data_IF_399382735118
#
_entry.id   IF_399382735118
#
_cell.length_a   1.000
_cell.length_b   1.000
_cell.length_c   1.000
_cell.angle_alpha   90.00
_cell.angle_beta   90.00
_cell.angle_gamma   90.00
#
_symmetry.space_group_name_H-M   'P 1'
#
loop_
_entity.id
_entity.type
_entity.pdbx_description
1 polymer ?
#
# COMPACT_ATOMS: atom_id res chain seq x y z
N UNK A 1 -15.33 -27.47 -23.13
CA UNK A 1 -14.57 -28.40 -21.86
C UNK A 1 -12.87 -27.51 -22.32
N UNK A 2 -12.38 -28.16 -23.69
CA UNK A 2 -11.01 -27.54 -23.92
C UNK A 2 -10.96 -26.22 -24.41
N UNK A 3 -11.83 -25.51 -24.80
CA UNK A 3 -11.79 -23.75 -25.01
C UNK A 3 -11.94 -23.55 -23.73
N UNK A 4 -12.71 -23.51 -22.70
CA UNK A 4 -12.75 -22.77 -21.63
C UNK A 4 -11.52 -23.41 -20.42
N UNK A 5 -11.27 -24.42 -20.68
CA UNK A 5 -9.66 -23.94 -20.61
C UNK A 5 -8.64 -23.36 -20.41
N UNK A 6 -8.72 -23.23 -22.09
CA UNK A 6 -7.70 -22.66 -22.44
C UNK A 6 -7.77 -20.89 -22.17
N UNK A 7 -8.82 -20.94 -22.06
CA UNK A 7 -9.50 -19.21 -21.82
C UNK A 7 -8.95 -18.43 -20.07
N UNK A 8 -9.27 -19.96 -19.14
CA UNK A 8 -9.08 -20.03 -17.70
C UNK A 8 -7.63 -20.17 -17.01
N UNK A 9 -6.56 -21.17 -17.73
CA UNK A 9 -5.80 -21.25 -17.01
C UNK A 9 -4.86 -20.64 -17.55
N UNK A 10 -4.36 -19.58 -18.09
CA UNK A 10 -3.22 -18.59 -18.53
C UNK A 10 -3.28 -17.72 -16.97
N UNK A 11 -4.21 -17.54 -16.71
CA UNK A 11 -4.81 -16.06 -15.87
C UNK A 11 -4.57 -16.70 -14.16
N UNK A 12 -4.80 -18.34 -14.08
CA UNK A 12 -4.86 -19.12 -12.66
C UNK A 12 -3.40 -19.36 -12.58
N UNK A 13 -2.41 -19.19 -13.61
CA UNK A 13 -1.27 -20.05 -13.81
C UNK A 13 -0.47 -18.20 -13.16
N UNK A 14 -0.71 -17.43 -13.91
CA UNK A 14 -0.13 -16.22 -13.08
C UNK A 14 -0.43 -15.84 -11.69
N UNK A 15 -1.69 -16.47 -11.36
CA UNK A 15 -2.25 -15.96 -10.23
C UNK A 15 -1.52 -16.57 -9.04
N UNK A 16 -1.34 -18.15 -9.31
CA UNK A 16 -0.33 -18.67 -8.87
C UNK A 16 0.89 -18.46 -8.85
N UNK A 17 1.30 -17.92 -9.68
CA UNK A 17 3.10 -17.56 -10.06
C UNK A 17 3.31 -16.84 -9.43
N UNK A 18 2.27 -15.32 -9.04
CA UNK A 18 2.08 -14.34 -7.86
C UNK A 18 2.31 -14.77 -6.59
N UNK A 19 1.09 -15.82 -6.07
CA UNK A 19 1.22 -16.06 -4.89
C UNK A 19 2.35 -16.70 -4.22
N UNK A 20 3.11 -17.47 -5.32
CA UNK A 20 4.21 -18.45 -4.55
C UNK A 20 5.83 -17.48 -4.62
N UNK A 21 5.42 -16.17 -5.09
CA UNK A 21 6.31 -15.04 -5.28
C UNK A 21 6.65 -14.20 -3.84
N UNK A 22 4.84 -14.03 -3.69
CA UNK A 22 4.98 -13.72 -2.03
C UNK A 22 5.65 -14.66 -1.31
N UNK A 23 6.57 -14.55 -0.53
CA UNK A 23 7.18 -15.59 0.29
C UNK A 23 7.33 -15.80 1.89
N UNK A 24 7.16 -13.72 2.25
CA UNK A 24 7.66 -13.49 3.25
C UNK A 24 6.35 -12.92 3.88
N UNK A 25 5.54 -12.74 3.65
CA UNK A 25 4.22 -12.29 3.93
C UNK A 25 2.77 -12.54 3.33
N UNK A 26 2.35 -13.84 3.33
CA UNK A 26 1.28 -14.26 2.39
C UNK A 26 0.15 -13.58 2.88
N UNK A 27 -0.14 -12.99 1.89
CA UNK A 27 -1.96 -12.55 1.89
C UNK A 27 -2.90 -13.94 2.18
N UNK A 28 -3.55 -13.72 3.51
CA UNK A 28 -5.10 -14.23 3.20
C UNK A 28 -5.92 -14.88 1.72
N UNK A 29 -5.58 -16.31 1.88
CA UNK A 29 -5.80 -16.89 0.12
C UNK A 29 -7.90 -16.17 0.21
N UNK A 30 -8.40 -16.31 0.84
CA UNK A 30 -9.62 -15.26 0.97
C UNK A 30 -9.59 -14.21 0.33
N UNK A 31 -8.66 -13.51 0.46
CA UNK A 31 -9.24 -11.89 0.06
C UNK A 31 -8.58 -12.13 -1.40
N UNK A 32 -7.45 -13.02 -1.80
CA UNK A 32 -6.85 -12.65 -3.54
C UNK A 32 -7.99 -13.47 -3.89
N UNK A 33 -8.73 -14.30 -3.86
CA UNK A 33 -10.30 -15.11 -4.17
C UNK A 33 -11.02 -14.04 -4.47
N UNK A 34 -11.21 -13.08 -3.50
CA UNK A 34 -12.06 -12.11 -3.56
C UNK A 34 -11.76 -11.04 -4.50
N UNK A 35 -10.80 -10.75 -4.59
CA UNK A 35 -9.96 -9.38 -5.47
C UNK A 35 -10.16 -10.01 -6.94
N UNK A 36 -10.20 -11.50 -6.72
CA UNK A 36 -10.17 -12.01 -7.94
C UNK A 36 -11.25 -12.18 -9.11
N UNK A 37 -12.28 -12.57 -8.07
CA UNK A 37 -13.57 -12.44 -8.42
C UNK A 37 -14.57 -10.71 -8.53
N UNK A 38 -13.80 -9.73 -7.30
CA UNK A 38 -14.16 -8.37 -8.34
C UNK A 38 -13.36 -7.83 -9.19
N UNK A 39 -12.39 -8.35 -9.75
CA UNK A 39 -11.59 -8.24 -10.91
C UNK A 39 -13.12 -8.50 -12.23
N UNK A 40 -13.22 -9.89 -11.72
CA UNK A 40 -14.31 -10.47 -13.01
C UNK A 40 -15.56 -9.12 -12.89
N UNK A 41 -15.70 -9.22 -11.90
CA UNK A 41 -17.09 -7.96 -11.92
C UNK A 41 -16.74 -6.75 -12.99
N UNK A 42 -15.85 -6.31 -12.54
CA UNK A 42 -15.03 -5.03 -13.37
C UNK A 42 -15.93 -4.85 -15.04
N UNK A 43 -15.77 -6.57 -15.67
CA UNK A 43 -15.85 -5.79 -16.95
C UNK A 43 -17.14 -5.64 -17.63
N UNK A 44 -18.57 -5.76 -16.44
CA UNK A 44 -19.51 -5.34 -16.51
C UNK A 44 -19.78 -4.29 -16.67
N UNK A 45 -19.50 -3.59 -15.79
CA UNK A 45 -19.86 -2.03 -15.97
C UNK A 45 -18.68 -1.27 -16.75
N UNK A 46 -17.68 -1.72 -17.12
CA UNK A 46 -16.77 -1.93 -18.31
C UNK A 46 -17.18 -1.65 -19.33
N UNK A 47 -17.65 -2.66 -20.04
CA UNK A 47 -18.73 -3.12 -21.32
C UNK A 47 -19.63 -2.04 -21.01
N UNK A 48 -20.34 -2.00 -20.34
CA UNK A 48 -21.74 -0.81 -20.30
C UNK A 48 -21.05 0.51 -20.76
N UNK A 49 -20.44 1.12 -19.91
CA UNK A 49 -19.38 2.48 -20.32
C UNK A 49 -18.88 2.62 -21.30
N UNK A 50 -18.23 1.61 -21.81
CA UNK A 50 -17.50 1.65 -23.27
C UNK A 50 -18.45 1.84 -24.46
N UNK A 51 -19.53 0.84 -23.98
CA UNK A 51 -20.77 0.74 -25.21
C UNK A 51 -21.78 1.60 -25.03
N UNK A 52 -21.48 2.67 -24.09
CA UNK A 52 -22.68 3.91 -24.09
C UNK A 52 -21.91 5.34 -24.31
N UNK A 53 -20.04 5.23 -24.05
CA UNK A 53 -19.80 6.28 -25.01
C UNK A 53 -19.17 5.99 -26.29
N UNK A 54 -18.93 4.62 -27.03
CA UNK A 54 -18.75 4.28 -28.07
C UNK A 54 -19.93 4.75 -29.21
N UNK A 55 -19.92 6.15 -29.46
CA UNK A 55 -21.15 6.22 -30.78
C UNK A 55 -19.81 6.30 -32.29
N UNK A 56 -19.79 4.96 -32.90
CA UNK A 56 -19.27 4.39 -33.79
C UNK A 56 -18.21 5.77 -34.75
N UNK A 57 -17.20 6.12 -33.76
CA UNK A 57 -15.83 6.75 -34.18
C UNK A 57 -15.59 6.20 -35.26
N UNK A 58 -15.04 7.85 -36.23
CA UNK A 58 -14.12 7.40 -37.62
C UNK A 58 -13.60 6.79 -37.44
N UNK A 59 -13.32 6.37 -38.62
CA UNK A 59 -12.19 5.48 -38.67
C UNK A 59 -10.72 6.27 -39.01
N UNK A 60 -10.90 7.63 -37.98
CA UNK A 60 -9.74 8.29 -38.85
C UNK A 60 -8.17 7.54 -37.25
N UNK A 61 -7.53 8.11 -37.26
CA UNK A 61 -5.90 7.49 -36.50
C UNK A 61 -6.12 8.19 -35.07
N UNK A 62 -6.53 9.38 -35.07
CA UNK A 62 -6.87 10.23 -34.25
C UNK A 62 -7.87 9.66 -33.26
N UNK A 63 -9.04 9.24 -33.89
CA UNK A 63 -10.37 8.18 -33.27
C UNK A 63 -9.81 7.32 -32.56
N UNK A 64 -8.89 6.12 -33.50
CA UNK A 64 -8.56 5.20 -32.64
C UNK A 64 -7.47 5.59 -31.46
N UNK A 65 -6.53 6.20 -31.62
CA UNK A 65 -6.29 6.94 -30.63
C UNK A 65 -7.10 7.26 -29.46
N UNK A 66 -7.71 8.09 -29.32
CA UNK A 66 -8.78 8.56 -28.21
C UNK A 66 -9.32 7.05 -27.77
N UNK A 67 -10.05 6.25 -28.94
CA UNK A 67 -10.45 4.93 -28.09
C UNK A 67 -10.20 3.90 -27.61
N UNK A 68 -8.32 3.80 -27.81
CA UNK A 68 -7.59 2.87 -27.19
C UNK A 68 -7.11 3.43 -25.60
N UNK A 69 -6.31 4.42 -25.85
CA UNK A 69 -6.63 5.16 -24.36
C UNK A 69 -7.48 5.84 -23.25
N UNK A 70 -8.56 6.49 -23.72
CA UNK A 70 -9.55 6.66 -23.35
C UNK A 70 -10.57 5.94 -22.95
N UNK A 71 -11.47 5.14 -24.22
CA UNK A 71 -12.19 4.63 -23.79
C UNK A 71 -12.07 3.34 -23.60
N UNK A 72 -11.25 2.47 -24.12
CA UNK A 72 -10.48 1.23 -23.28
C UNK A 72 -10.13 0.94 -22.27
N UNK A 73 -8.67 1.51 -22.22
CA UNK A 73 -7.68 1.34 -21.35
C UNK A 73 -8.10 2.12 -20.45
N UNK A 74 -8.11 3.42 -20.15
CA UNK A 74 -8.82 4.25 -18.76
C UNK A 74 -10.14 3.44 -18.47
N UNK A 75 -11.18 2.83 -18.91
CA UNK A 75 -12.07 2.59 -18.38
C UNK A 75 -11.64 1.37 -18.08
N UNK A 76 -11.32 0.50 -18.16
CA UNK A 76 -10.87 -0.84 -18.29
C UNK A 76 -9.76 -0.99 -16.62
N UNK A 77 -9.20 -0.39 -16.85
CA UNK A 77 -8.37 -0.22 -15.55
C UNK A 77 -8.92 0.86 -14.71
N UNK A 78 -9.88 1.73 -14.59
CA UNK A 78 -10.48 2.85 -13.69
C UNK A 78 -11.35 1.50 -13.34
N UNK A 79 -11.83 0.60 -13.30
CA UNK A 79 -12.67 0.08 -12.82
C UNK A 79 -11.77 -0.69 -11.85
N UNK A 80 -10.55 -1.72 -12.67
CA UNK A 80 -9.19 -2.63 -11.69
C UNK A 80 -9.07 -1.67 -10.61
N UNK A 81 -8.80 -0.09 -10.91
CA UNK A 81 -8.16 0.65 -9.74
C UNK A 81 -9.62 1.38 -8.74
N UNK A 82 -10.32 0.97 -9.02
CA UNK A 82 -11.01 1.51 -8.12
C UNK A 82 -11.75 0.25 -7.11
N UNK A 83 -11.41 -1.24 -7.69
CA UNK A 83 -11.28 -2.21 -6.60
C UNK A 83 -10.19 -2.20 -5.94
N UNK A 84 -9.34 -2.18 -6.29
CA UNK A 84 -8.23 -2.20 -5.42
C UNK A 84 -7.83 -0.97 -4.52
N UNK A 85 -8.14 0.50 -4.90
CA UNK A 85 -8.35 1.69 -4.04
C UNK A 85 -9.42 1.45 -2.96
N UNK A 86 -10.78 0.86 -3.25
CA UNK A 86 -11.59 1.05 -2.26
C UNK A 86 -12.05 -0.67 -1.53
N UNK A 87 -11.65 -1.31 -2.43
CA UNK A 87 -11.22 -2.96 -1.67
C UNK A 87 -10.24 -2.98 -1.16
N UNK A 88 -8.97 -3.34 -1.86
CA UNK A 88 -8.20 -4.21 -1.54
C UNK A 88 -6.97 -3.19 -0.47
N UNK A 89 -7.04 -2.08 -0.86
CA UNK A 89 -5.98 -1.12 -0.13
C UNK A 89 -6.33 -0.95 1.11
N UNK A 90 -7.62 -1.32 1.90
CA UNK A 90 -8.95 -0.86 2.60
C UNK A 90 -8.27 -2.27 3.87
N UNK A 91 -7.77 -3.30 3.33
CA UNK A 91 -7.38 -4.45 4.08
C UNK A 91 -6.27 -4.25 4.93
N UNK A 92 -6.55 -4.82 6.65
CA UNK A 92 -5.58 -4.85 7.48
C UNK A 92 -4.66 -5.80 7.20
N UNK A 93 -4.65 -6.35 6.11
CA UNK A 93 -3.62 -7.53 5.74
C UNK A 93 -2.67 -6.36 4.74
N UNK A 94 -2.98 -5.98 3.94
CA UNK A 94 -2.29 -5.07 3.43
C UNK A 94 -1.33 -4.21 3.92
N UNK A 95 -0.17 -4.27 4.24
CA UNK A 95 0.93 -4.08 5.45
C UNK A 95 2.25 -3.91 4.87
N UNK A 96 2.11 -4.40 3.60
CA UNK A 96 3.59 -3.81 2.35
C UNK A 96 3.45 -3.61 1.34
N UNK A 97 4.44 -2.94 0.37
CA UNK A 97 4.23 -2.54 -0.71
C UNK A 97 4.23 -3.44 -1.66
N UNK A 98 4.63 -4.48 -1.76
CA UNK A 98 4.62 -5.92 -2.38
C UNK A 98 3.27 -6.01 -2.25
N UNK A 99 2.36 -6.40 -1.38
CA UNK A 99 0.47 -6.36 -1.52
C UNK A 99 0.21 -5.81 -2.47
N UNK A 100 0.07 -4.83 -2.74
CA UNK A 100 -0.22 -3.61 -3.76
C UNK A 100 -0.17 -4.60 -5.52
N UNK A 101 0.66 -5.10 -5.09
CA UNK A 101 0.86 -5.81 -6.73
C UNK A 101 0.36 -7.27 -6.73
N UNK A 102 0.57 -7.67 -5.49
CA UNK A 102 -0.28 -9.10 -5.29
C UNK A 102 -1.85 -9.27 -5.73
N UNK A 103 -2.38 -7.96 -4.86
CA UNK A 103 -4.22 -7.79 -4.88
C UNK A 103 -4.38 -7.31 -6.64
N UNK A 104 -3.36 -6.30 -6.77
CA UNK A 104 -3.91 -6.21 -8.42
C UNK A 104 -3.51 -7.00 -9.57
N UNK A 105 -2.21 -7.73 -9.50
CA UNK A 105 -2.74 -8.82 -10.16
C UNK A 105 -3.62 -9.65 -10.52
N UNK A 106 -4.22 -9.98 -8.95
CA UNK A 106 -5.07 -10.98 -8.76
C UNK A 106 -6.54 -10.43 -9.52
N UNK A 107 -6.65 -8.59 -9.24
CA UNK A 107 -7.77 -8.04 -9.72
C UNK A 107 -7.78 -8.30 -11.31
N UNK A 108 -6.79 -7.84 -11.94
CA UNK A 108 -6.21 -8.26 -13.40
C UNK A 108 -6.81 -8.95 -13.90
N UNK A 109 -6.21 -10.48 -13.40
CA UNK A 109 -6.41 -11.95 -13.71
C UNK A 109 -7.93 -11.95 -13.68
N UNK A 110 -8.59 -11.71 -12.91
CA UNK A 110 -9.99 -11.93 -12.49
C UNK A 110 -10.62 -11.26 -13.59
N UNK A 111 -10.30 -9.34 -14.18
CA UNK A 111 -10.88 -9.24 -15.07
C UNK A 111 -10.56 -9.97 -16.81
N UNK A 112 -9.58 -10.30 -17.00
CA UNK A 112 -8.55 -11.10 -18.13
C UNK A 112 -9.42 -11.84 -18.31
N UNK A 113 -9.94 -12.75 -17.27
CA UNK A 113 -10.49 -14.52 -17.49
C UNK A 113 -11.54 -14.25 -17.80
N UNK A 114 -12.52 -13.22 -17.94
CA UNK A 114 -13.68 -13.38 -18.54
C UNK A 114 -13.79 -12.13 -19.70
N UNK A 115 -12.81 -11.67 -19.63
CA UNK A 115 -12.77 -10.86 -21.15
C UNK A 115 -12.42 -11.75 -22.35
N UNK A 116 -11.19 -12.98 -21.84
CA UNK A 116 -10.87 -14.28 -22.57
C UNK A 116 -11.64 -15.12 -22.67
N UNK A 117 -12.62 -15.13 -21.95
CA UNK A 117 -13.75 -16.15 -22.02
C UNK A 117 -14.65 -15.95 -22.89
N UNK A 118 -15.02 -14.43 -22.93
CA UNK A 118 -15.78 -13.95 -24.22
C UNK A 118 -15.05 -13.84 -25.32
N UNK A 119 -13.54 -13.47 -25.55
CA UNK A 119 -13.09 -13.63 -26.91
C UNK A 119 -13.20 -15.02 -27.60
N UNK A 120 -13.01 -15.48 -26.58
CA UNK A 120 -13.05 -17.50 -27.00
C UNK A 120 -14.17 -18.42 -27.14
N UNK A 121 -15.29 -17.37 -26.38
CA UNK A 121 -16.97 -17.43 -27.28
C UNK A 121 -17.17 -17.69 -28.73
N UNK A 122 -16.66 -16.02 -29.03
CA UNK A 122 -16.86 -15.23 -30.26
C UNK A 122 -15.94 -15.57 -31.78
N UNK A 123 -14.78 -16.16 -31.03
CA UNK A 123 -13.59 -16.26 -31.99
C UNK A 123 -13.01 -17.79 -31.95
N UNK A 124 -13.29 -18.82 -31.35
CA UNK A 124 -12.43 -19.85 -31.14
C UNK A 124 -11.76 -19.91 -30.64
N UNK A 125 -10.48 -21.35 -31.00
CA UNK A 125 -9.03 -21.59 -30.64
C UNK A 125 -8.53 -20.83 -30.91
N UNK A 126 -8.08 -20.29 -32.26
CA UNK A 126 -6.96 -19.67 -32.65
C UNK A 126 -6.61 -18.09 -32.11
N UNK A 127 -7.61 -17.17 -32.00
CA UNK A 127 -7.69 -16.61 -30.27
C UNK A 127 -7.27 -16.79 -29.55
N UNK A 128 -8.17 -17.83 -28.89
CA UNK A 128 -7.60 -18.22 -27.18
C UNK A 128 -6.27 -18.60 -27.50
N UNK A 129 -5.52 -19.12 -28.27
CA UNK A 129 -3.98 -19.35 -28.34
C UNK A 129 -3.27 -18.29 -28.23
N UNK A 130 -3.63 -17.53 -29.40
CA UNK A 130 -2.29 -15.82 -29.60
C UNK A 130 -3.01 -15.55 -27.68
N UNK A 131 -4.06 -14.89 -27.22
CA UNK A 131 -4.12 -14.33 -26.48
C UNK A 131 -3.94 -14.80 -25.31
N UNK A 132 -3.39 -16.25 -25.25
CA UNK A 132 -2.43 -17.06 -24.05
C UNK A 132 -1.46 -16.23 -23.82
N UNK A 133 -1.21 -15.67 -25.16
CA UNK A 133 0.77 -15.39 -24.92
C UNK A 133 1.15 -14.19 -24.77
N UNK A 134 -0.03 -13.31 -24.88
CA UNK A 134 -0.18 -11.69 -25.59
C UNK A 134 -1.30 -10.96 -24.14
N UNK A 135 -2.19 -10.74 -24.77
CA UNK A 135 -3.46 -10.40 -23.96
C UNK A 135 -3.63 -10.48 -22.33
N UNK A 136 -3.60 -11.90 -22.03
CA UNK A 136 -3.52 -12.02 -20.69
C UNK A 136 -1.91 -11.83 -19.94
N UNK A 137 -1.13 -12.30 -20.36
CA UNK A 137 -0.01 -11.85 -19.70
C UNK A 137 0.26 -9.90 -19.53
N UNK A 138 -0.21 -9.63 -20.89
CA UNK A 138 -0.50 -8.29 -20.60
C UNK A 138 -1.04 -7.00 -19.65
N UNK A 139 -2.24 -7.97 -19.33
CA UNK A 139 -3.07 -7.60 -18.33
C UNK A 139 -2.48 -7.71 -16.82
N UNK A 140 -1.45 -8.82 -16.98
CA UNK A 140 -1.09 -9.32 -15.50
C UNK A 140 0.19 -7.90 -15.65
N UNK A 141 1.00 -7.68 -16.70
CA UNK A 141 2.11 -6.40 -16.19
C UNK A 141 1.53 -4.94 -16.33
N UNK A 142 0.10 -4.69 -16.63
CA UNK A 142 -0.35 -3.85 -16.44
C UNK A 142 -1.16 -3.67 -15.29
N UNK A 143 -1.37 -4.98 -14.41
CA UNK A 143 -1.61 -4.89 -12.71
C UNK A 143 -0.71 -4.61 -12.19
N UNK A 144 1.11 -5.37 -12.53
CA UNK A 144 1.93 -4.90 -11.99
C UNK A 144 2.10 -3.58 -11.49
N UNK A 145 2.10 -2.94 -12.65
CA UNK A 145 2.90 -1.56 -12.44
C UNK A 145 1.45 -1.05 -11.67
N UNK A 146 0.18 -1.09 -11.46
CA UNK A 146 -0.88 -0.31 -10.97
C UNK A 146 -0.44 -0.62 -9.31
N UNK A 147 -0.46 -1.46 -9.21
CA UNK A 147 -0.44 -2.12 -8.02
C UNK A 147 1.21 -1.89 -7.06
N UNK A 148 1.91 -1.99 -8.06
CA UNK A 148 3.42 -1.22 -7.49
C UNK A 148 3.63 -0.03 -6.57
N UNK A 149 2.64 1.10 -7.79
CA UNK A 149 2.63 2.91 -7.06
C UNK A 149 1.07 2.99 -6.10
N UNK A 150 0.06 1.82 -6.17
CA UNK A 150 -0.55 2.17 -5.08
C UNK A 150 -0.26 1.52 -3.88
N UNK A 151 0.40 0.31 -3.89
CA UNK A 151 1.06 -0.13 -2.33
C UNK A 151 1.75 0.96 -2.28
N UNK A 152 2.74 1.14 -2.86
CA UNK A 152 4.04 2.12 -2.60
C UNK A 152 3.02 4.06 -2.03
N UNK A 153 2.19 4.59 -2.44
CA UNK A 153 0.82 5.28 -1.58
C UNK A 153 0.45 5.29 -0.71
N UNK A 154 0.12 3.56 -0.06
CA UNK A 154 -0.25 3.38 1.12
C UNK A 154 0.66 3.89 2.28
N UNK A 155 1.98 3.78 2.10
CA UNK A 155 3.22 4.03 3.04
C UNK A 155 4.08 5.66 2.59
N UNK A 156 3.85 6.21 1.36
CA UNK A 156 4.40 7.01 1.21
C UNK A 156 3.09 8.19 1.31
N UNK A 157 2.44 9.04 2.10
CA UNK A 157 1.84 9.82 2.50
C UNK A 157 2.03 10.99 1.85
N UNK A 158 3.13 11.37 2.19
CA UNK A 158 3.68 12.80 1.47
C UNK A 158 3.09 12.74 -0.02
N UNK A 159 3.67 11.81 -0.69
CA UNK A 159 3.63 11.38 -2.26
C UNK A 159 1.99 10.84 -2.15
N UNK A 160 1.61 10.56 -1.67
CA UNK A 160 0.57 9.67 -2.13
C UNK A 160 -0.70 9.77 -2.92
N UNK A 161 -0.92 10.94 -3.47
CA UNK A 161 -1.82 11.67 -4.85
C UNK A 161 -0.79 11.78 -5.95
N UNK A 162 0.57 12.04 -5.90
CA UNK A 162 1.42 11.51 -7.26
C UNK A 162 1.42 10.29 -7.55
N UNK A 163 1.70 9.36 -6.27
CA UNK A 163 1.81 7.74 -6.43
C UNK A 163 0.41 7.05 -6.78
N UNK A 164 -0.66 7.46 -6.28
CA UNK A 164 -2.29 7.28 -7.08
C UNK A 164 -2.51 7.50 -8.51
N UNK A 165 -1.65 8.73 -8.90
CA UNK A 165 -1.48 8.69 -10.40
C UNK A 165 -1.00 8.50 -11.15
N UNK A 166 0.43 8.05 -10.40
CA UNK A 166 1.32 7.09 -11.87
C UNK A 166 0.79 5.48 -11.76
N UNK A 167 -0.09 4.97 -10.29
CA UNK A 167 -0.56 3.73 -10.67
C UNK A 167 -1.52 3.97 -11.44
N UNK A 168 -2.69 4.82 -11.70
CA UNK A 168 -3.93 4.84 -12.98
C UNK A 168 -2.87 4.98 -14.02
N UNK A 169 -2.30 5.95 -14.22
CA UNK A 169 -1.69 6.46 -15.52
C UNK A 169 -0.73 5.42 -16.29
N UNK A 170 0.12 5.09 -15.08
CA UNK A 170 0.98 4.04 -15.98
C UNK A 170 0.45 2.72 -16.25
N UNK A 171 -0.60 2.65 -16.09
CA UNK A 171 -1.12 0.89 -16.34
C UNK A 171 -2.02 1.59 -17.65
N UNK A 172 -2.88 2.83 -17.72
CA UNK A 172 -3.99 2.87 -19.11
C UNK A 172 -2.59 3.55 -19.48
N UNK A 173 -1.65 4.17 -20.11
CA UNK A 173 -0.39 4.27 -20.84
C UNK A 173 -0.41 2.79 -21.73
N UNK A 174 0.30 2.12 -20.81
CA UNK A 174 1.07 0.58 -21.28
C UNK A 174 -0.48 -0.42 -22.00
N UNK A 175 -1.42 -0.18 -21.57
CA UNK A 175 -2.28 -1.00 -21.83
C UNK A 175 -3.15 0.15 -23.11
N UNK A 176 -3.17 1.13 -23.12
CA UNK A 176 -3.69 1.87 -24.27
C UNK A 176 -2.38 1.93 -25.44
N UNK A 177 -1.04 1.83 -25.80
CA UNK A 177 -0.13 1.40 -26.40
C UNK A 177 -0.40 0.42 -27.13
N UNK A 178 -0.55 -1.05 -26.20
CA UNK A 178 -0.85 -1.79 -26.53
C UNK A 178 -2.10 -2.35 -28.01
N UNK A 179 -3.26 -1.73 -27.17
CA UNK A 179 -4.87 -1.70 -28.07
C UNK A 179 -4.59 -0.79 -29.34
N UNK A 180 -3.69 0.03 -29.21
CA UNK A 180 -3.49 1.32 -30.54
C UNK A 180 -3.04 0.41 -31.26
N UNK A 181 -2.02 -0.66 -31.23
CA UNK A 181 -1.02 -1.14 -32.21
C UNK A 181 -2.27 -2.39 -32.73
N UNK A 182 -2.84 -2.67 -31.97
CA UNK A 182 -4.26 -4.10 -32.42
C UNK A 182 -5.14 -3.52 -33.17
N UNK A 183 -6.05 -1.92 -32.74
CA UNK A 183 -6.85 -1.46 -33.60
C UNK A 183 -6.38 -0.81 -34.71
N UNK A 184 -5.39 -0.08 -34.29
CA UNK A 184 -4.61 0.15 -36.22
C UNK A 184 -4.19 -0.71 -36.76
N UNK A 185 -4.29 -1.95 -36.48
CA UNK A 185 -4.11 -2.96 -37.33
C UNK A 185 -5.45 -3.61 -38.18
N UNK A 186 -6.74 -3.09 -37.79
CA UNK A 186 -7.97 -2.87 -37.95
C UNK A 186 -8.48 -2.57 -38.88
N UNK A 187 -7.88 -0.56 -38.72
CA UNK A 187 -7.97 0.85 -39.55
C UNK A 187 -7.90 0.49 -41.18
N UNK A 188 -8.61 0.02 -41.80
CA UNK A 188 -8.77 0.37 -43.07
C UNK A 188 -7.58 0.90 -43.67
N UNK A 189 -7.44 2.60 -43.16
CA UNK A 189 -6.71 3.30 -44.01
C UNK A 189 -5.46 3.30 -43.70
N UNK A 190 -4.77 2.99 -42.19
CA UNK A 190 -3.48 2.13 -41.87
C UNK A 190 -2.80 1.10 -42.72
N UNK A 191 -3.95 0.29 -42.70
CA UNK A 191 -3.20 -1.19 -43.34
C UNK A 191 -2.91 -1.08 -44.49
N UNK A 192 -3.35 0.25 -45.61
CA UNK A 192 -2.97 0.90 -47.21
C UNK A 192 -1.52 0.46 -47.40
N UNK A 193 -0.89 1.24 -45.86
CA UNK A 193 0.38 1.97 -45.97
C UNK A 193 1.40 0.61 -44.91
N UNK A 194 0.73 0.17 -43.90
CA UNK A 194 1.57 -0.67 -42.81
C UNK A 194 1.23 -1.81 -42.55
N UNK A 195 1.80 -3.32 -42.81
CA UNK A 195 1.76 -4.12 -42.59
C UNK A 195 1.26 -4.36 -41.41
N UNK A 196 -0.08 -5.68 -41.25
CA UNK A 196 -0.61 -6.23 -39.88
C UNK A 196 1.04 -6.55 -39.26
N UNK A 197 1.12 -7.50 -40.05
CA UNK A 197 2.70 -8.26 -39.44
C UNK A 197 3.48 -7.06 -38.61
N UNK A 198 3.66 -6.05 -38.90
CA UNK A 198 4.54 -4.72 -38.05
C UNK A 198 3.48 -4.22 -36.99
N UNK A 199 2.23 -3.32 -37.46
CA UNK A 199 1.63 -3.01 -35.91
C UNK A 199 1.90 -4.29 -35.61
N UNK A 200 1.36 -5.66 -35.48
CA UNK A 200 0.93 -6.65 -34.08
C UNK A 200 2.63 -6.53 -33.47
N UNK A 201 3.62 -6.77 -34.63
CA UNK A 201 5.02 -6.44 -34.29
C UNK A 201 4.98 -5.19 -33.03
N UNK A 202 4.66 -4.27 -32.98
CA UNK A 202 4.51 -2.82 -32.03
C UNK A 202 3.95 -3.52 -30.79
N UNK A 203 2.40 -4.08 -30.63
CA UNK A 203 1.72 -4.55 -29.96
C UNK A 203 3.09 -5.84 -29.12
N UNK A 204 3.48 -6.26 -29.74
CA UNK A 204 4.32 -7.62 -29.00
C UNK A 204 5.43 -6.59 -28.16
N UNK A 205 6.03 -5.34 -29.12
CA UNK A 205 7.16 -4.47 -28.67
C UNK A 205 6.72 -3.60 -27.12
N UNK A 206 5.41 -3.36 -27.46
CA UNK A 206 4.64 -2.31 -25.89
C UNK A 206 4.86 -3.57 -24.90
N UNK A 207 4.43 -4.92 -24.89
CA UNK A 207 4.18 -5.69 -24.38
C UNK A 207 5.77 -5.99 -23.62
N UNK A 208 6.43 -6.24 -24.51
CA UNK A 208 8.19 -6.48 -24.19
C UNK A 208 8.35 -5.93 -23.01
N UNK A 209 8.11 -4.28 -23.32
CA UNK A 209 8.32 -3.34 -22.51
C UNK A 209 8.23 -3.37 -21.23
N UNK A 210 6.66 -3.99 -21.08
CA UNK A 210 6.02 -3.51 -19.88
C UNK A 210 5.94 -5.02 -18.71
N UNK A 211 6.61 -5.80 -19.84
CA UNK A 211 7.31 -7.32 -19.24
C UNK A 211 8.58 -7.06 -18.28
N UNK A 212 9.39 -6.09 -19.31
CA UNK A 212 10.76 -5.88 -18.77
C UNK A 212 11.01 -4.54 -17.42
N UNK A 213 10.04 -3.47 -17.13
CA UNK A 213 9.50 -2.61 -16.39
C UNK A 213 8.59 -3.42 -15.42
N UNK A 214 7.54 -4.38 -15.30
CA UNK A 214 7.12 -5.40 -14.31
C UNK A 214 8.03 -6.27 -13.71
N UNK A 215 9.04 -7.03 -14.27
CA UNK A 215 10.45 -7.43 -13.36
C UNK A 215 10.89 -6.64 -12.63
N UNK A 216 11.40 -5.61 -13.42
CA UNK A 216 11.85 -4.79 -12.23
C UNK A 216 11.35 -4.18 -11.15
N UNK A 217 10.02 -3.83 -11.49
CA UNK A 217 9.21 -3.50 -10.15
C UNK A 217 9.36 -4.19 -8.95
N UNK A 218 8.51 -5.80 -9.82
CA UNK A 218 8.83 -6.76 -8.52
C UNK A 218 9.67 -7.34 -7.92
N UNK A 219 11.01 -7.33 -8.29
CA UNK A 219 12.47 -7.29 -7.96
C UNK A 219 12.70 -6.07 -6.79
N UNK A 220 12.37 -4.98 -7.30
CA UNK A 220 12.40 -3.73 -6.10
C UNK A 220 11.34 -4.32 -4.75
N UNK A 221 10.30 -4.57 -4.68
CA UNK A 221 9.15 -4.90 -3.90
C UNK A 221 9.65 -6.45 -3.30
N UNK A 222 10.05 -6.87 -4.24
CA UNK A 222 10.99 -8.12 -3.26
C UNK A 222 11.80 -8.00 -2.12
N UNK A 223 13.21 -7.17 -2.71
CA UNK A 223 13.98 -6.73 -2.12
C UNK A 223 13.50 -5.93 -1.07
N UNK A 224 12.67 -4.70 -1.12
CA UNK A 224 11.56 -4.17 -0.08
C UNK A 224 11.29 -5.27 1.23
N UNK A 225 10.43 -6.19 0.70
CA UNK A 225 10.09 -7.31 1.85
C UNK A 225 10.88 -8.37 2.27
N UNK A 226 12.35 -8.81 1.80
CA UNK A 226 13.51 -9.49 2.19
C UNK A 226 13.82 -8.29 3.24
N UNK A 227 14.05 -6.83 3.40
CA UNK A 227 14.58 -6.50 4.08
C UNK A 227 13.93 -6.30 5.45
N UNK A 228 12.52 -6.36 5.15
CA UNK A 228 11.50 -6.33 5.98
C UNK A 228 11.40 -7.47 6.75
N UNK A 229 11.06 -8.38 6.07
CA UNK A 229 11.01 -9.44 7.39
C UNK A 229 12.37 -10.61 7.79
N UNK A 230 13.20 -10.65 6.82
CA UNK A 230 14.75 -11.73 7.18
C UNK A 230 15.55 -11.10 8.23
N UNK A 231 15.24 -9.73 8.25
CA UNK A 231 16.55 -8.99 8.98
C UNK A 231 16.12 -8.88 10.39
N UNK A 232 16.44 -9.40 11.13
CA UNK A 232 16.61 -8.90 12.87
C UNK A 232 17.10 -7.64 12.75
N UNK A 233 16.00 -6.82 13.21
CA UNK A 233 16.27 -5.20 13.18
C UNK A 233 17.68 -4.79 13.88
N UNK A 234 18.70 -4.27 13.10
CA UNK A 234 19.83 -3.55 13.61
C UNK A 234 19.30 -2.42 13.95
N UNK A 235 18.87 -2.26 15.47
CA UNK A 235 18.42 -1.07 15.61
C UNK A 235 19.22 -0.19 16.24
N UNK A 236 19.63 0.92 15.88
CA UNK A 236 20.74 2.11 16.43
C UNK A 236 19.43 3.46 16.42
N UNK A 237 19.50 3.96 17.58
CA UNK A 237 18.84 5.21 18.82
C UNK A 237 19.84 6.21 18.28
N UNK A 238 19.03 7.52 18.41
CA UNK A 238 20.04 8.53 18.20
C UNK A 238 18.98 9.75 18.79
N UNK A 239 19.15 10.47 20.13
CA UNK A 239 18.77 11.66 20.34
C UNK A 239 18.42 12.95 19.44
N UNK A 240 17.04 12.95 19.24
CA UNK A 240 16.44 13.97 18.10
C UNK A 240 16.69 15.40 18.76
N UNK A 241 16.80 16.49 17.62
CA UNK A 241 17.38 17.62 17.58
C UNK A 241 16.40 18.49 17.19
N UNK A 242 16.18 19.97 17.14
CA UNK A 242 15.38 20.57 16.57
C UNK A 242 15.35 20.55 14.47
N UNK A 243 16.61 20.66 14.45
CA UNK A 243 16.30 19.71 12.76
C UNK A 243 15.53 18.44 12.55
N UNK A 244 14.94 17.81 13.45
CA UNK A 244 14.30 16.64 13.53
C UNK A 244 12.78 16.87 13.87
N UNK A 245 12.34 17.96 13.59
CA UNK A 245 10.77 17.95 14.15
C UNK A 245 10.39 17.57 12.88
N UNK A 246 10.95 18.17 11.54
CA UNK A 246 10.02 17.20 10.35
C UNK A 246 10.36 16.08 10.07
N UNK A 247 11.11 15.66 10.72
CA UNK A 247 11.06 14.06 10.07
C UNK A 247 10.19 13.08 11.66
N UNK A 248 10.24 13.89 12.82
CA UNK A 248 9.35 12.98 13.71
C UNK A 248 7.73 13.22 13.57
N UNK A 249 7.13 14.57 12.88
CA UNK A 249 5.77 14.83 12.19
C UNK A 249 5.88 13.62 10.80
N UNK A 250 6.25 13.85 10.01
CA UNK A 250 6.68 12.54 8.53
C UNK A 250 6.17 11.70 9.47
N UNK A 251 6.76 10.72 10.56
CA UNK A 251 6.93 9.69 11.34
C UNK A 251 5.33 9.68 11.71
N UNK A 252 4.77 10.43 12.20
CA UNK A 252 3.65 10.46 13.06
C UNK A 252 2.75 10.40 11.92
N UNK A 253 2.71 11.28 11.25
CA UNK A 253 1.75 11.33 9.77
C UNK A 253 1.42 9.58 9.01
N UNK A 254 2.49 8.74 9.09
CA UNK A 254 2.67 7.70 9.24
C UNK A 254 1.81 6.49 9.61
N UNK A 255 2.14 6.94 10.89
CA UNK A 255 1.66 5.56 12.26
C UNK A 255 0.04 6.09 12.52
N UNK A 256 -0.48 7.16 12.75
CA UNK A 256 -1.46 7.87 13.16
C UNK A 256 -2.67 7.48 12.78
N UNK A 257 -2.42 7.16 11.11
CA UNK A 257 -4.14 7.23 11.09
C UNK A 257 -4.34 5.84 10.76
N UNK A 258 -2.96 4.67 10.84
CA UNK A 258 -3.23 3.34 10.56
C UNK A 258 -3.24 2.88 11.60
N UNK A 259 -2.90 3.71 12.98
CA UNK A 259 -3.07 3.10 14.10
C UNK A 259 -4.44 3.27 15.22
N UNK A 260 -5.19 4.69 14.57
CA UNK A 260 -6.51 4.96 14.97
C UNK A 260 -7.72 4.91 14.33
N UNK A 261 -7.23 4.76 12.83
CA UNK A 261 -8.33 4.49 11.98
C UNK A 261 -9.66 4.18 12.61
N UNK A 262 -9.77 3.18 12.98
CA UNK A 262 -10.65 2.25 13.57
C UNK A 262 -11.21 2.30 14.96
N UNK A 263 -10.68 3.28 15.70
CA UNK A 263 -10.88 4.10 17.10
C UNK A 263 -11.33 5.20 17.09
N UNK A 264 -11.24 6.77 16.06
CA UNK A 264 -11.25 7.94 16.10
C UNK A 264 -11.27 8.29 14.88
N UNK A 265 -12.48 9.26 14.96
CA UNK A 265 -12.74 9.62 13.68
C UNK A 265 -11.63 10.72 13.13
N UNK A 266 -12.02 10.56 11.38
CA UNK A 266 -11.01 11.24 10.63
C UNK A 266 -10.26 12.51 11.20
N UNK A 267 -11.68 13.79 11.32
CA UNK A 267 -11.67 14.50 12.09
C UNK A 267 -10.71 14.76 13.31
N UNK A 268 -10.77 14.06 14.42
CA UNK A 268 -10.77 13.75 15.78
C UNK A 268 -8.91 13.66 14.86
N UNK A 269 -8.45 12.51 14.23
CA UNK A 269 -7.09 12.16 13.77
C UNK A 269 -6.23 13.57 13.63
N UNK A 270 -7.09 14.29 12.47
CA UNK A 270 -6.16 15.28 11.97
C UNK A 270 -6.11 16.46 12.69
N UNK A 271 -7.24 16.77 13.77
CA UNK A 271 -7.04 17.55 15.12
C UNK A 271 -5.92 17.61 15.76
N UNK A 272 -5.59 15.71 16.48
CA UNK A 272 -5.06 15.47 17.54
C UNK A 272 -3.64 15.73 16.41
N UNK A 273 -3.29 15.36 15.48
CA UNK A 273 -2.07 15.71 14.38
C UNK A 273 -1.58 16.88 14.97
N UNK A 274 -2.41 17.78 14.32
CA UNK A 274 -2.20 19.27 14.50
C UNK A 274 -1.86 19.81 16.09
N UNK A 275 -2.79 19.57 16.69
CA UNK A 275 -2.36 20.32 18.33
C UNK A 275 -1.06 19.04 19.12
N UNK A 276 -0.85 18.22 18.36
CA UNK A 276 0.15 17.37 19.37
C UNK A 276 1.62 17.42 18.36
N UNK A 277 1.38 17.73 17.28
CA UNK A 277 2.91 17.23 15.97
C UNK A 277 2.69 18.18 14.86
N UNK A 278 2.18 18.89 15.09
CA UNK A 278 2.66 20.41 14.10
C UNK A 278 4.37 20.57 14.48
N UNK A 279 4.86 21.11 13.77
CA UNK A 279 6.52 21.75 13.82
C UNK A 279 6.58 22.61 15.16
N UNK A 280 5.59 23.65 15.64
CA UNK A 280 5.65 24.37 16.64
C UNK A 280 5.07 23.63 17.99
N UNK A 281 3.99 22.50 18.06
CA UNK A 281 3.86 21.57 19.10
C UNK A 281 5.04 21.09 19.54
N UNK A 282 5.72 19.88 18.69
CA UNK A 282 7.34 19.50 18.94
C UNK A 282 7.86 20.34 19.52
N UNK A 283 8.26 21.14 18.68
CA UNK A 283 9.23 22.30 19.54
C UNK A 283 8.94 22.75 20.75
N UNK A 284 7.53 22.91 21.14
CA UNK A 284 7.48 23.12 22.83
C UNK A 284 7.77 22.10 23.55
N UNK A 285 7.20 21.11 23.40
CA UNK A 285 7.41 19.81 23.65
C UNK A 285 8.67 19.62 24.32
N UNK A 286 10.24 19.61 23.18
CA UNK A 286 11.69 20.06 23.62
C UNK A 286 11.78 21.19 24.52
N UNK A 287 11.25 22.23 24.20
CA UNK A 287 11.84 23.18 25.29
C UNK A 287 10.84 23.05 26.81
N UNK A 288 9.80 22.05 26.95
CA UNK A 288 9.09 21.49 28.07
C UNK A 288 10.43 20.55 28.36
N UNK A 289 11.32 20.12 27.91
CA UNK A 289 12.61 19.65 28.37
C UNK A 289 11.97 17.69 27.72
N UNK A 290 10.77 17.44 27.40
CA UNK A 290 10.67 15.95 26.51
C UNK A 290 11.77 16.03 25.52
N UNK A 291 12.76 14.72 25.99
CA UNK A 291 13.52 13.86 25.39
C UNK A 291 12.77 13.13 23.92
N UNK A 292 13.33 13.35 22.92
CA UNK A 292 13.23 12.44 21.60
C UNK A 292 14.17 11.90 21.40
N UNK A 293 13.56 10.49 21.06
CA UNK A 293 14.93 9.82 20.22
C UNK A 293 14.05 9.41 18.92
N UNK A 294 14.91 8.68 18.13
CA UNK A 294 14.79 8.24 16.93
C UNK A 294 15.66 6.97 16.30
N UNK A 295 14.48 5.78 16.14
CA UNK A 295 14.73 4.57 15.63
C UNK A 295 14.98 4.43 14.34
N UNK A 296 16.40 3.78 14.59
CA UNK A 296 16.77 3.70 13.10
C UNK A 296 16.83 2.25 12.55
N UNK A 297 15.94 1.66 11.79
CA UNK A 297 16.64 0.25 11.21
C UNK A 297 17.40 0.15 10.02
N UNK A 298 18.64 -0.40 9.83
CA UNK A 298 19.28 -0.07 8.98
C UNK A 298 19.91 1.31 7.98
N UNK A 299 19.79 2.15 9.12
CA UNK A 299 19.83 3.42 8.68
C UNK A 299 18.75 3.95 8.14
N UNK A 300 17.74 3.39 8.45
CA UNK A 300 16.20 4.12 7.94
C UNK A 300 15.45 4.99 9.23
N UNK A 301 15.00 5.93 8.96
CA UNK A 301 14.28 6.21 10.56
C UNK A 301 12.94 5.00 10.16
N UNK A 302 12.37 4.06 11.69
CA UNK A 302 11.78 3.64 11.41
C UNK A 302 10.49 3.76 12.50
N UNK A 303 11.32 4.55 13.31
CA UNK A 303 9.63 5.08 14.60
C UNK A 303 10.52 6.11 15.50
N UNK A 304 10.03 6.66 16.27
CA UNK A 304 10.20 7.70 17.43
C UNK A 304 9.72 7.50 18.88
N UNK A 305 10.32 8.10 19.80
CA UNK A 305 9.40 7.68 21.16
C UNK A 305 10.00 9.42 22.09
N UNK A 306 9.38 9.63 22.87
CA UNK A 306 9.33 10.82 23.94
C UNK A 306 9.06 10.50 25.29
N UNK A 307 10.14 11.47 26.51
CA UNK A 307 10.12 11.00 27.34
C UNK A 307 10.21 11.90 28.33
N UNK A 308 10.16 12.18 29.26
CA UNK A 308 10.39 13.67 30.22
C UNK A 308 10.35 12.84 31.53
N UNK A 309 10.84 13.13 32.72
CA UNK A 309 10.79 12.77 34.30
C UNK A 309 9.77 14.04 34.21
N UNK A 310 8.62 13.44 34.80
CA UNK A 310 7.24 14.65 35.67
C UNK A 310 7.53 15.07 36.72
N UNK A 311 8.14 13.83 37.73
CA UNK A 311 8.20 14.23 38.94
C UNK A 311 9.46 13.39 39.70
N UNK A 312 10.11 14.18 40.78
CA UNK A 312 11.24 13.03 41.20
C UNK A 312 10.90 11.71 40.86
N UNK A 313 11.87 11.16 40.18
CA UNK A 313 12.32 9.72 40.05
C UNK A 313 10.74 9.08 39.61
N UNK A 314 10.51 9.65 38.87
CA UNK A 314 8.95 9.43 38.05
C UNK A 314 9.52 9.69 36.36
N UNK A 315 9.43 9.12 35.58
CA UNK A 315 9.79 9.28 33.98
C UNK A 315 7.85 8.68 33.81
N UNK A 316 8.16 10.03 32.29
CA UNK A 316 6.73 9.29 31.92
C UNK A 316 7.24 9.53 30.19
N UNK A 317 6.79 8.26 29.36
CA UNK A 317 7.06 7.71 28.17
C UNK A 317 5.54 8.65 27.39
N UNK A 318 5.37 9.69 26.91
CA UNK A 318 4.37 10.19 26.45
C UNK A 318 4.40 10.00 24.87
N UNK A 319 5.35 9.47 24.41
CA UNK A 319 5.31 9.09 23.18
C UNK A 319 6.21 7.65 22.42
N UNK A 320 5.07 6.59 21.31
CA UNK A 320 6.06 5.38 21.37
C UNK A 320 5.45 4.89 20.16
N UNK A 321 6.05 5.34 18.81
CA UNK A 321 5.23 5.19 17.83
C UNK A 321 6.54 4.56 17.04
N UNK A 322 6.24 3.34 16.36
CA UNK A 322 6.74 2.35 15.25
C UNK A 322 6.33 2.39 13.71
N UNK A 323 6.85 2.31 12.83
CA UNK A 323 6.36 2.46 11.41
C UNK A 323 5.66 0.65 11.17
N UNK A 324 4.38 1.00 10.66
CA UNK A 324 3.19 -0.20 10.80
C UNK A 324 3.86 -1.77 10.17
N UNK A 325 4.96 -1.32 9.51
CA UNK A 325 5.76 -2.24 8.82
C UNK A 325 7.00 -2.97 9.58
N UNK A 326 7.29 -1.77 10.69
CA UNK A 326 8.09 -2.72 11.69
C UNK A 326 7.09 -2.54 13.14
N UNK A 327 6.09 -3.41 13.27
CA UNK A 327 5.40 -3.91 14.45
C UNK A 327 5.76 -5.06 14.54
N UNK A 328 5.14 -6.06 15.69
CA UNK A 328 5.39 -7.11 15.45
C UNK A 328 6.99 -7.72 15.98
N UNK A 329 7.85 -6.77 15.39
CA UNK A 329 9.53 -7.71 15.46
C UNK A 329 10.13 -6.97 15.97
N UNK A 330 9.80 -7.19 17.38
CA UNK A 330 10.44 -6.42 18.88
C UNK A 330 10.88 -5.17 18.96
N UNK A 331 10.78 -4.40 18.02
CA UNK A 331 10.98 -2.73 17.67
C UNK A 331 10.87 -2.06 18.90
N UNK A 332 9.37 -2.06 18.90
CA UNK A 332 8.63 -1.40 20.51
C UNK A 332 9.29 -1.89 21.35
N UNK A 333 9.52 -3.25 21.82
CA UNK A 333 10.63 -3.87 23.08
C UNK A 333 11.89 -2.96 23.71
N UNK A 334 12.48 -3.20 22.26
CA UNK A 334 13.56 -2.31 21.99
C UNK A 334 13.65 -0.98 22.53
N UNK A 335 12.77 -0.31 21.81
CA UNK A 335 12.54 1.02 22.18
C UNK A 335 12.28 1.50 24.16
N UNK A 336 11.41 0.82 24.55
CA UNK A 336 11.49 0.58 25.83
C UNK A 336 11.93 0.47 26.40
N UNK A 337 13.21 -0.56 26.41
CA UNK A 337 14.24 -1.20 27.18
C UNK A 337 15.20 -0.20 26.87
N UNK A 338 15.60 0.13 25.38
CA UNK A 338 16.31 1.51 25.81
C UNK A 338 15.99 2.91 26.93
N UNK A 339 14.81 3.27 27.30
CA UNK A 339 14.22 4.53 27.46
C UNK A 339 14.46 3.86 28.71
N UNK A 340 14.21 2.36 29.42
CA UNK A 340 14.23 2.05 30.44
C UNK A 340 15.71 2.31 31.38
N UNK A 341 16.57 1.96 30.48
CA UNK A 341 18.13 1.83 30.62
C UNK A 341 18.29 3.24 31.05
N UNK A 342 18.16 4.21 30.17
CA UNK A 342 18.52 5.57 30.03
C UNK A 342 18.02 6.23 31.46
N UNK A 343 16.79 6.18 31.69
CA UNK A 343 16.06 6.76 32.73
C UNK A 343 16.20 6.03 34.28
N UNK A 344 16.91 4.53 34.08
CA UNK A 344 17.23 3.94 35.39
C UNK A 344 18.38 4.90 35.68
N UNK A 345 19.57 5.33 35.01
CA UNK A 345 20.94 5.64 35.15
C UNK A 345 20.19 7.13 35.97
N UNK A 346 19.45 7.67 35.86
CA UNK A 346 19.15 8.99 36.01
C UNK A 346 18.28 8.90 37.42
N UNK A 347 18.42 7.85 37.98
CA UNK A 347 17.29 7.23 39.03
C UNK A 347 15.59 6.98 39.77
N UNK A 348 15.33 6.77 37.93
CA UNK A 348 13.95 6.27 37.76
C UNK A 348 13.62 5.58 38.37
N UNK A 349 12.56 5.42 39.68
CA UNK A 349 11.78 4.33 40.22
C UNK A 349 11.00 3.84 39.18
N UNK A 350 9.80 4.61 38.63
CA UNK A 350 8.58 4.30 38.23
C UNK A 350 8.94 5.00 36.55
N UNK A 351 8.49 4.47 35.25
CA UNK A 351 8.00 4.72 34.41
C UNK A 351 6.34 4.38 33.65
N UNK A 352 5.97 5.48 33.64
CA UNK A 352 4.27 5.88 33.14
C UNK A 352 4.03 5.85 31.81
N UNK A 353 3.01 5.81 31.32
CA UNK A 353 2.78 6.03 29.97
C UNK A 353 1.15 6.25 30.13
N UNK A 354 0.38 6.91 29.27
CA UNK A 354 -0.76 6.68 28.05
C UNK A 354 -0.94 5.78 27.23
N UNK A 355 -2.41 4.64 27.33
CA UNK A 355 -2.61 4.39 26.40
C UNK A 355 -4.22 4.55 25.84
N UNK A 356 -4.89 4.55 24.83
CA UNK A 356 -6.05 4.61 24.06
C UNK A 356 -6.71 3.43 24.74
N UNK A 357 -7.96 3.20 25.60
CA UNK A 357 -8.80 2.17 26.03
C UNK A 357 -8.84 0.80 25.09
N UNK A 358 -8.98 1.44 23.73
CA UNK A 358 -9.12 0.44 22.73
C UNK A 358 -8.53 -0.25 21.72
N UNK A 359 -7.06 0.65 22.18
CA UNK A 359 -5.91 0.37 21.79
C UNK A 359 -5.16 -0.61 21.70
N UNK A 360 -4.71 -1.61 20.92
CA UNK A 360 -4.34 -3.19 20.95
C UNK A 360 -2.89 -2.56 21.75
N UNK A 361 -2.16 -2.03 21.61
CA UNK A 361 -1.26 -1.48 22.40
C UNK A 361 -0.97 -1.72 23.79
N UNK A 362 -2.29 -1.65 24.21
CA UNK A 362 -2.59 -1.72 26.05
C UNK A 362 -1.94 -3.51 26.20
N UNK A 363 -2.44 -4.41 25.37
CA UNK A 363 -1.43 -5.85 25.41
C UNK A 363 -0.43 -6.03 25.34
N UNK A 364 0.55 -4.84 24.67
CA UNK A 364 1.98 -5.17 24.29
C UNK A 364 2.67 -4.29 25.80
N UNK A 365 1.55 -3.27 26.30
CA UNK A 365 2.43 -2.75 27.37
C UNK A 365 2.41 -3.54 28.81
N UNK A 366 1.31 -4.42 29.06
CA UNK A 366 1.35 -5.55 29.64
C UNK A 366 1.78 -6.17 30.06
N UNK A 367 2.54 -7.24 28.40
CA UNK A 367 3.50 -8.10 28.45
C UNK A 367 4.95 -7.50 28.52
N UNK A 368 5.23 -6.05 28.73
CA UNK A 368 6.16 -5.24 28.83
C UNK A 368 6.57 -5.42 30.64
N UNK A 369 5.42 -5.53 31.45
CA UNK A 369 5.36 -5.41 32.85
C UNK A 369 4.69 -4.20 33.21
N UNK A 370 4.15 -3.60 32.58
CA UNK A 370 2.95 -2.38 32.90
C UNK A 370 1.24 -2.53 33.87
N UNK A 371 1.67 -2.19 34.06
CA UNK A 371 -0.06 -2.14 34.85
C UNK A 371 -0.88 -1.02 34.90
N UNK A 372 -2.51 -1.06 34.49
CA UNK A 372 -2.95 -0.23 34.37
C UNK A 372 -3.49 0.00 36.11
N UNK A 373 -2.99 1.51 36.11
CA UNK A 373 -3.15 1.74 37.48
C UNK A 373 -4.23 2.59 37.29
N UNK A 374 -5.09 3.38 36.81
CA UNK A 374 -6.22 4.57 36.59
C UNK A 374 -6.72 4.74 35.20
N UNK A 375 -7.91 5.11 35.10
CA UNK A 375 -8.83 5.31 33.51
C UNK A 375 -8.58 7.29 33.98
N UNK A 376 -8.49 7.67 32.95
CA UNK A 376 -8.50 9.57 32.30
C UNK A 376 -9.38 9.34 31.66
N UNK A 377 -10.01 10.32 31.35
CA UNK A 377 -11.08 11.21 30.66
C UNK A 377 -10.44 12.48 30.21
N UNK A 378 -9.58 12.64 29.36
CA UNK A 378 -8.70 14.04 29.09
C UNK A 378 -9.92 14.49 27.80
N UNK A 379 -10.42 15.71 28.06
CA UNK A 379 -11.05 17.03 27.36
C UNK A 379 -9.80 17.41 26.47
N UNK A 380 -9.53 17.49 25.36
CA UNK A 380 -8.76 17.92 24.58
C UNK A 380 -9.43 18.97 23.41
N UNK A 381 -10.78 19.41 23.50
CA UNK A 381 -10.89 20.50 23.15
C UNK A 381 -12.07 20.12 21.71
N UNK A 382 -12.86 20.27 21.11
CA UNK A 382 -13.46 20.32 20.18
C UNK A 382 -15.21 19.26 20.67
N UNK A 383 -15.04 19.14 21.54
CA UNK A 383 -16.26 17.94 21.85
C UNK A 383 -14.79 16.45 21.83
N UNK A 384 -14.02 16.31 21.76
CA UNK A 384 -13.31 15.62 21.55
C UNK A 384 -12.10 15.16 22.91
N UNK A 385 -11.93 13.60 23.31
CA UNK A 385 -11.74 13.04 24.53
C UNK A 385 -10.10 11.52 24.21
N UNK A 386 -9.44 11.92 24.87
CA UNK A 386 -8.33 11.13 25.21
C UNK A 386 -8.66 10.05 26.45
N UNK A 387 -9.81 9.08 26.24
CA UNK A 387 -10.24 8.30 26.87
C UNK A 387 -9.20 6.92 27.34
N UNK A 388 -8.34 7.25 28.45
CA UNK A 388 -6.89 6.36 27.89
C UNK A 388 -7.25 5.68 29.72
N UNK A 389 -6.15 4.65 29.57
CA UNK A 389 -5.59 3.93 30.70
C UNK A 389 -4.10 5.02 30.66
N UNK A 390 -3.80 5.24 32.27
CA UNK A 390 -2.73 5.34 32.90
C UNK A 390 -2.01 3.54 33.44
N UNK A 391 -0.86 3.69 32.79
CA UNK A 391 -0.09 2.52 32.87
C UNK A 391 1.36 2.90 33.41
N UNK A 392 1.29 1.78 34.57
CA UNK A 392 3.11 2.24 35.47
C UNK A 392 3.64 0.82 35.38
N UNK A 393 5.09 1.19 35.90
CA UNK A 393 5.93 -0.05 35.53
C UNK A 393 7.02 0.64 36.32
N UNK A 394 7.00 -0.30 37.54
CA UNK A 394 7.97 -0.21 38.26
C UNK A 394 9.41 -0.82 38.03
N UNK A 395 10.44 0.35 38.15
CA UNK A 395 11.96 -0.28 37.79
C UNK A 395 13.10 -0.53 39.09
N UNK A 396 13.54 -1.70 38.50
CA UNK A 396 13.96 -2.38 39.62
C UNK A 396 15.53 -1.17 39.61
N UNK A 397 15.63 -0.47 41.14
CA UNK A 397 17.43 -0.35 41.17
C UNK A 397 18.22 -0.96 40.97
N UNK A 398 18.92 -0.47 39.93
CA UNK A 398 20.44 -1.47 39.36
C UNK A 398 21.22 -1.30 41.22
#
# INVERSE_FOLDING_TARGET
MFLMALAIAPSLAVCLFIFYKDVYDQEPTKYLLMSFFYGMLTIVPAGILETSLFNDPDDTVFSVFLTSYLLIAAVEEGFKFIVLRFYCYRRPTFDEPLDGIVYSVMVSMGFATLENVGYVWLHGFPVAFVRMFTSVPAHATFGVIMGYYLGKSKFDWPNRKKLLWYSFLGATLMHGTYDLFLLLGENNWVKQYVSELLLFGGALGSLFISVTLSRKLLHQHHITSLRLFTQSPVLTFRNASISDINLIRTLSMQVWPQTYSTILTQPQIMYMLEIMYSPAAIRRQMDEQHQFIIVYNAGVPVGFASYSETEPSIFRLHKLYVLPVHQGRGTGKSIISQIINEVTTKGAQILQLNVNRLNKAKTFYEKMGFEAIRSEDIDIGNGFFMNDYVMEKRLQSI
#
